data_IF_026116913981
#
_entry.id   IF_026116913981
#
_cell.length_a   1.000
_cell.length_b   1.000
_cell.length_c   1.000
_cell.angle_alpha   90.00
_cell.angle_beta   90.00
_cell.angle_gamma   90.00
#
_symmetry.space_group_name_H-M   'P 1'
#
loop_
_entity.id
_entity.type
_entity.pdbx_description
1 polymer ?
#
# COMPACT_ATOMS: atom_id res chain seq x y z
N UNK A 1 -10.58 -19.92 -7.73
CA UNK A 1 -9.05 -19.54 -7.74
C UNK A 1 -8.07 -19.98 -8.30
N UNK A 2 -8.16 -21.06 -8.37
CA UNK A 2 -7.37 -22.29 -9.36
C UNK A 2 -7.88 -21.96 -10.96
N UNK A 3 -8.67 -21.43 -11.04
CA UNK A 3 -8.82 -20.93 -12.42
C UNK A 3 -8.31 -19.33 -13.23
N UNK A 4 -8.33 -18.81 -12.27
CA UNK A 4 -7.60 -17.18 -12.91
C UNK A 4 -6.09 -17.62 -12.04
N UNK A 5 -5.40 -17.90 -11.27
CA UNK A 5 -4.04 -18.15 -11.09
C UNK A 5 -3.78 -19.32 -11.94
N UNK A 6 -2.48 -19.58 -11.80
CA UNK A 6 -1.89 -20.43 -12.59
C UNK A 6 -0.72 -19.95 -13.34
N UNK A 7 0.91 -20.11 -13.58
CA UNK A 7 1.32 -19.35 -14.31
C UNK A 7 1.38 -19.80 -15.92
N UNK A 8 1.45 -18.59 -16.42
CA UNK A 8 1.19 -18.91 -18.08
C UNK A 8 3.31 -17.50 -18.10
N UNK A 9 4.34 -18.59 -18.22
CA UNK A 9 5.29 -18.30 -18.53
C UNK A 9 5.88 -17.53 -17.12
N UNK A 10 6.29 -15.87 -17.05
CA UNK A 10 7.25 -15.37 -16.15
C UNK A 10 6.53 -15.32 -15.02
N UNK A 11 5.71 -15.87 -14.34
CA UNK A 11 5.31 -15.46 -12.49
C UNK A 11 3.93 -14.50 -12.81
N UNK A 12 3.57 -14.39 -13.48
CA UNK A 12 1.78 -13.93 -14.25
C UNK A 12 0.74 -14.75 -13.44
N UNK A 13 -0.50 -14.59 -13.07
CA UNK A 13 -1.49 -15.10 -12.85
C UNK A 13 -2.41 -15.18 -14.21
N UNK A 14 -2.84 -16.06 -14.68
CA UNK A 14 -3.33 -16.20 -15.68
C UNK A 14 -4.56 -15.16 -16.37
N UNK A 15 -5.65 -15.24 -15.57
CA UNK A 15 -6.49 -13.66 -15.76
C UNK A 15 -7.33 -13.30 -14.39
N UNK A 16 -6.62 -12.87 -12.91
CA UNK A 16 -6.58 -12.32 -12.38
C UNK A 16 -8.13 -11.04 -12.34
N UNK A 17 -7.90 -10.48 -13.36
CA UNK A 17 -8.79 -9.44 -13.42
C UNK A 17 -10.42 -10.04 -14.17
N UNK A 18 -10.11 -11.18 -14.56
CA UNK A 18 -11.68 -11.64 -14.78
C UNK A 18 -12.24 -12.07 -13.39
N UNK A 19 -11.69 -12.86 -12.41
CA UNK A 19 -12.20 -12.77 -10.94
C UNK A 19 -12.36 -11.32 -10.73
N UNK A 20 -11.89 -10.46 -10.58
CA UNK A 20 -12.49 -9.50 -10.10
C UNK A 20 -13.85 -8.80 -10.86
N UNK A 21 -13.99 -9.32 -12.15
CA UNK A 21 -15.27 -8.24 -12.80
C UNK A 21 -16.06 -9.35 -12.50
N UNK A 22 -16.19 -11.16 -12.49
CA UNK A 22 -17.14 -12.11 -12.16
C UNK A 22 -17.74 -12.06 -10.56
N UNK A 23 -16.25 -11.22 -9.60
CA UNK A 23 -16.75 -11.28 -8.17
C UNK A 23 -17.88 -9.77 -8.23
N UNK A 24 -17.34 -9.31 -9.19
CA UNK A 24 -18.71 -7.60 -8.70
C UNK A 24 -19.84 -7.90 -9.86
N UNK A 25 -19.92 -8.71 -10.50
CA UNK A 25 -21.12 -9.30 -11.17
C UNK A 25 -22.02 -9.98 -10.63
N UNK A 26 -21.31 -10.75 -9.43
CA UNK A 26 -22.18 -11.82 -8.50
C UNK A 26 -22.61 -10.59 -7.71
N UNK A 27 -21.71 -9.76 -7.13
CA UNK A 27 -22.16 -9.06 -5.63
C UNK A 27 -23.39 -7.99 -6.55
N UNK A 28 -23.51 -7.90 -7.54
CA UNK A 28 -24.71 -6.84 -8.19
C UNK A 28 -25.57 -7.72 -8.20
N UNK A 29 -25.52 -9.19 -8.49
CA UNK A 29 -26.65 -9.53 -8.95
C UNK A 29 -27.28 -10.36 -7.57
N UNK A 30 -27.02 -9.55 -6.30
CA UNK A 30 -27.20 -10.12 -5.04
C UNK A 30 -27.34 -8.63 -4.29
N UNK A 31 -27.64 -7.73 -4.59
CA UNK A 31 -28.16 -6.49 -4.65
C UNK A 31 -26.99 -5.80 -3.98
N UNK A 32 -25.94 -5.69 -4.27
CA UNK A 32 -25.01 -4.38 -4.28
C UNK A 32 -25.66 -3.21 -5.52
N UNK A 33 -25.19 -2.59 -5.43
CA UNK A 33 -25.72 -0.84 -5.93
C UNK A 33 -24.41 -0.64 -6.55
N UNK A 34 -23.52 -1.18 -6.96
CA UNK A 34 -22.01 -0.27 -7.79
C UNK A 34 -22.34 1.11 -7.86
N UNK A 35 -23.35 1.44 -8.03
CA UNK A 35 -23.75 3.55 -8.71
C UNK A 35 -23.32 4.28 -7.31
N UNK A 36 -23.76 3.58 -6.34
CA UNK A 36 -23.28 3.86 -4.70
C UNK A 36 -21.80 4.25 -4.39
N UNK A 37 -20.95 3.82 -4.96
CA UNK A 37 -19.14 3.86 -4.68
C UNK A 37 -18.87 4.54 -5.98
N UNK A 38 -19.61 5.49 -6.62
CA UNK A 38 -18.43 6.19 -7.56
C UNK A 38 -19.10 7.85 -6.84
N UNK A 39 -18.41 8.06 -6.31
CA UNK A 39 -18.84 9.38 -5.15
C UNK A 39 -18.43 10.85 -5.87
N UNK A 40 -17.51 10.95 -6.87
CA UNK A 40 -17.38 11.94 -7.52
C UNK A 40 -17.94 12.01 -8.66
N UNK A 41 -18.78 11.15 -9.37
CA UNK A 41 -20.04 11.30 -10.50
C UNK A 41 -19.01 10.84 -11.91
N UNK A 42 -17.66 10.29 -11.59
CA UNK A 42 -17.11 10.36 -12.90
C UNK A 42 -17.36 9.38 -13.93
N UNK A 43 -18.22 8.14 -13.54
CA UNK A 43 -19.10 7.06 -14.24
C UNK A 43 -17.43 5.82 -13.67
N UNK A 44 -16.84 6.10 -12.82
CA UNK A 44 -15.58 4.86 -12.81
C UNK A 44 -16.15 4.58 -11.17
N UNK A 45 -15.90 3.36 -10.81
CA UNK A 45 -16.09 2.94 -9.36
C UNK A 45 -14.66 3.33 -8.38
N UNK A 46 -14.20 4.07 -7.37
CA UNK A 46 -13.60 4.67 -6.99
C UNK A 46 -12.77 3.83 -6.40
N UNK A 47 -12.68 2.49 -6.19
CA UNK A 47 -11.81 1.15 -5.87
C UNK A 47 -12.90 0.40 -5.88
N UNK A 48 -12.39 -1.06 -5.86
CA UNK A 48 -13.27 -2.94 -5.40
C UNK A 48 -11.88 -3.28 -4.84
N UNK A 49 -11.99 -3.73 -3.56
CA UNK A 49 -11.27 -4.89 -2.70
C UNK A 49 -11.77 -5.97 -2.63
N UNK A 50 -10.84 -7.20 -3.04
CA UNK A 50 -11.49 -8.11 -3.22
C UNK A 50 -10.83 -9.39 -2.67
N UNK A 51 -11.31 -10.34 -1.23
CA UNK A 51 -10.78 -11.08 -0.41
C UNK A 51 -10.99 -12.88 -0.76
N UNK A 52 -10.20 -12.62 -1.59
CA UNK A 52 -10.44 -14.43 -2.59
C UNK A 52 -9.87 -15.58 -1.50
N UNK A 53 -11.38 -16.24 -1.67
CA UNK A 53 -10.82 -17.60 -1.16
C UNK A 53 -9.50 -18.68 -1.09
N UNK A 54 -9.33 -18.96 -0.14
CA UNK A 54 -8.08 -19.77 0.26
C UNK A 54 -6.90 -19.61 0.32
N UNK A 55 -5.50 -19.68 0.06
CA UNK A 55 -4.28 -19.01 0.43
C UNK A 55 -3.23 -18.08 -0.88
N UNK A 56 -2.37 -17.46 -0.73
CA UNK A 56 -1.88 -16.63 -1.73
C UNK A 56 -0.35 -17.10 -2.24
N UNK A 57 0.05 -17.00 -3.28
CA UNK A 57 1.22 -17.55 -3.30
C UNK A 57 2.33 -16.77 -3.07
N UNK A 58 2.36 -15.21 -2.30
CA UNK A 58 3.16 -14.35 -1.66
C UNK A 58 3.42 -14.69 -0.50
N UNK A 59 2.78 -15.72 0.35
CA UNK A 59 2.63 -16.16 1.28
C UNK A 59 3.03 -17.74 1.01
N UNK A 60 3.96 -18.10 -0.03
CA UNK A 60 4.32 -19.86 -0.32
C UNK A 60 3.58 -21.02 -0.74
N UNK A 61 1.87 -20.40 -0.65
CA UNK A 61 1.30 -21.43 -1.59
C UNK A 61 1.27 -21.50 -2.71
N UNK A 62 0.50 -22.70 -3.20
CA UNK A 62 1.18 -23.33 -4.95
C UNK A 62 1.05 -22.14 -5.72
N UNK A 63 1.50 -22.12 -6.88
CA UNK A 63 2.10 -21.60 -8.08
C UNK A 63 0.43 -21.23 -8.56
N UNK A 64 -0.44 -21.63 -8.52
CA UNK A 64 -2.40 -21.71 -8.86
C UNK A 64 -3.14 -20.97 -7.82
N UNK A 65 -2.35 -20.65 -7.13
CA UNK A 65 -3.07 -19.10 -6.11
C UNK A 65 -2.42 -17.81 -6.78
N UNK A 66 -3.60 -17.08 -6.92
CA UNK A 66 -3.26 -15.27 -6.99
C UNK A 66 -2.25 -14.99 -6.09
N UNK A 67 -1.54 -14.01 -6.90
CA UNK A 67 -0.45 -13.07 -5.82
C UNK A 67 -1.40 -12.21 -5.25
N UNK A 68 -1.33 -11.40 -4.21
CA UNK A 68 -2.24 -10.43 -4.08
C UNK A 68 -1.29 -8.90 -4.80
N UNK A 69 -2.42 -8.27 -5.20
CA UNK A 69 -1.60 -7.11 -6.19
C UNK A 69 -3.14 -5.92 -6.02
N UNK A 70 -2.76 -4.42 -6.17
CA UNK A 70 -3.28 -4.00 -6.90
C UNK A 70 -3.17 -3.49 -8.29
N UNK A 71 -4.37 -3.16 -9.04
CA UNK A 71 -4.16 -2.77 -10.86
C UNK A 71 -5.07 -1.79 -11.37
N UNK A 72 -4.89 -1.89 -12.34
CA UNK A 72 -5.85 -1.29 -13.02
C UNK A 72 -6.50 -1.82 -14.02
N UNK A 73 -7.55 -2.14 -14.91
CA UNK A 73 -8.77 -2.66 -15.57
C UNK A 73 -9.63 -2.33 -16.67
N UNK A 74 -8.93 -0.77 -16.53
CA UNK A 74 -10.31 0.03 -17.36
C UNK A 74 -10.05 -0.01 -18.29
N UNK A 75 -8.78 -0.60 -19.39
CA UNK A 75 -8.69 -0.76 -20.37
C UNK A 75 -9.43 -1.65 -20.93
N UNK A 76 -10.33 -2.95 -20.23
CA UNK A 76 -10.98 -3.88 -20.71
C UNK A 76 -12.69 -3.81 -20.99
N UNK A 77 -12.92 -2.06 -20.21
CA UNK A 77 -14.20 -1.35 -20.29
C UNK A 77 -15.40 -2.58 -19.82
N UNK A 78 -14.97 -2.76 -18.71
CA UNK A 78 -15.78 -3.49 -18.01
C UNK A 78 -16.51 -2.76 -17.02
N UNK A 79 -18.10 -3.04 -17.36
CA UNK A 79 -19.24 -1.77 -16.87
C UNK A 79 -20.16 -2.32 -15.90
N UNK A 80 -20.16 -2.46 -14.07
CA UNK A 80 -21.18 -3.24 -13.35
C UNK A 80 -22.14 -1.59 -12.97
N UNK A 81 -23.43 -2.06 -13.14
CA UNK A 81 -24.78 -0.74 -13.10
C UNK A 81 -23.96 0.34 -13.55
N UNK A 82 -23.44 0.40 -14.67
CA UNK A 82 -23.13 1.23 -15.80
C UNK A 82 -21.67 2.05 -15.44
N UNK A 83 -21.21 1.36 -14.17
CA UNK A 83 -19.85 2.09 -13.37
C UNK A 83 -18.82 1.50 -14.10
N UNK A 84 -17.77 2.25 -14.58
CA UNK A 84 -16.37 1.47 -15.16
C UNK A 84 -15.78 1.16 -13.55
N UNK A 85 -15.56 -0.21 -14.06
CA UNK A 85 -14.50 -1.33 -13.36
C UNK A 85 -13.06 -0.83 -13.73
N UNK A 86 -12.25 -0.12 -12.93
CA UNK A 86 -11.00 0.65 -13.11
C UNK A 86 -9.82 -0.17 -12.01
N UNK A 87 -9.88 0.64 -10.79
CA UNK A 87 -8.93 0.26 -9.90
C UNK A 87 -9.32 -0.50 -8.60
N UNK A 88 -8.46 -1.51 -8.82
CA UNK A 88 -8.86 -2.55 -7.60
C UNK A 88 -7.70 -2.95 -6.64
N UNK A 89 -7.69 -4.20 -5.81
CA UNK A 89 -6.73 -4.31 -5.04
C UNK A 89 -7.80 -5.85 -4.69
N UNK A 90 -6.17 -7.07 -3.99
CA UNK A 90 -7.16 -8.22 -3.53
C UNK A 90 -5.95 -8.69 -2.99
N UNK A 91 -6.72 -9.90 -2.35
CA UNK A 91 -5.96 -10.12 -1.20
C UNK A 91 -6.26 -11.93 -1.20
N UNK A 92 -5.87 -13.09 -0.52
CA UNK A 92 -6.47 -13.94 0.49
C UNK A 92 -7.16 -13.86 1.48
N UNK A 93 -7.92 -15.38 1.63
CA UNK A 93 -8.83 -15.12 2.91
C UNK A 93 -7.72 -15.47 3.81
N UNK A 94 -7.16 -16.42 3.48
CA UNK A 94 -5.98 -17.16 4.44
C UNK A 94 -4.60 -16.77 4.47
N UNK A 95 -4.09 -16.44 5.57
CA UNK A 95 -2.78 -15.89 5.39
C UNK A 95 -1.88 -17.67 5.09
N UNK A 96 -0.61 -17.23 5.17
CA UNK A 96 0.67 -18.71 5.33
C UNK A 96 0.05 -19.60 3.83
N UNK A 97 0.60 -20.72 3.41
CA UNK A 97 0.79 -21.55 3.15
C UNK A 97 -0.24 -22.66 2.86
N UNK A 98 -1.12 -22.74 4.26
CA UNK A 98 -1.46 -24.47 5.01
C UNK A 98 -2.43 -23.49 6.17
N UNK A 99 -3.15 -24.55 6.70
CA UNK A 99 -3.91 -24.16 7.74
C UNK A 99 -5.12 -23.09 6.91
N UNK A 100 -5.87 -22.58 8.11
CA UNK A 100 -7.46 -22.00 8.19
C UNK A 100 -7.37 -20.43 9.15
N UNK A 101 -5.51 -20.30 9.16
CA UNK A 101 -5.61 -18.91 9.88
C UNK A 101 -6.33 -18.07 8.50
N UNK A 102 -7.32 -17.02 9.44
CA UNK A 102 -7.50 -15.64 8.18
C UNK A 102 -6.59 -14.67 7.77
N UNK A 103 -6.52 -14.14 6.67
CA UNK A 103 -5.38 -12.95 6.54
C UNK A 103 -5.99 -12.10 7.60
N UNK A 104 -4.62 -11.28 8.12
CA UNK A 104 -4.48 -10.20 8.31
C UNK A 104 -4.93 -8.71 7.47
N UNK A 105 -4.83 -7.27 8.38
CA UNK A 105 -5.11 -6.53 7.92
C UNK A 105 -4.00 -6.38 6.85
N UNK A 106 -2.74 -6.49 7.48
CA UNK A 106 -1.03 -5.44 6.70
C UNK A 106 -1.36 -5.82 5.19
N UNK A 107 -1.57 -7.33 4.51
CA UNK A 107 -1.55 -7.47 3.06
C UNK A 107 -2.78 -6.08 2.40
N UNK A 108 -3.69 -5.98 2.93
CA UNK A 108 -4.73 -5.25 2.86
C UNK A 108 -4.13 -3.63 2.82
N UNK A 109 -3.61 -3.25 4.12
CA UNK A 109 -3.39 -1.84 3.86
C UNK A 109 -2.28 -1.94 2.90
N UNK A 110 -1.56 -2.36 2.62
CA UNK A 110 -0.20 -2.47 1.89
C UNK A 110 -0.64 -2.27 -0.02
N UNK A 111 -1.64 -3.11 -0.12
CA UNK A 111 -2.74 -3.18 -1.65
C UNK A 111 -3.00 -1.67 -1.62
N UNK A 112 -4.00 -1.70 -0.67
CA UNK A 112 -4.57 -0.33 -0.63
C UNK A 112 -3.63 1.01 -0.56
N UNK A 113 -2.74 1.18 0.05
CA UNK A 113 -1.39 1.90 -0.39
C UNK A 113 -1.02 2.38 -1.78
N UNK A 114 -1.22 1.28 -2.89
CA UNK A 114 -0.91 0.93 -3.65
C UNK A 114 -2.44 2.34 -4.61
N UNK A 115 -3.47 1.61 -4.04
CA UNK A 115 -4.57 2.41 -4.55
C UNK A 115 -4.89 4.04 -4.45
N UNK A 116 -3.84 3.98 -3.28
CA UNK A 116 -3.92 5.72 -2.68
C UNK A 116 -2.33 6.13 -3.26
N UNK A 117 -1.78 5.59 -4.76
CA UNK A 117 -0.48 6.08 -5.23
C UNK A 117 0.59 5.93 -4.70
N UNK A 118 0.62 5.25 -3.56
CA UNK A 118 2.23 5.04 -3.11
C UNK A 118 3.00 3.85 -4.00
N UNK A 119 4.29 3.88 -4.36
CA UNK A 119 4.81 3.18 -4.65
C UNK A 119 5.81 1.73 -3.21
N UNK A 120 5.84 0.79 -4.08
CA UNK A 120 6.40 -0.28 -3.36
C UNK A 120 7.76 0.63 -2.95
N UNK A 121 8.32 0.83 -1.59
CA UNK A 121 9.37 0.89 -1.10
C UNK A 121 10.45 -0.38 -0.71
N UNK A 122 10.19 -1.52 -1.14
CA UNK A 122 11.28 -2.65 -1.02
C UNK A 122 11.80 -2.93 -2.94
N UNK A 123 13.18 -3.12 -2.98
CA UNK A 123 14.05 -3.16 -3.77
C UNK A 123 13.27 -4.71 -4.69
N UNK A 124 12.02 -4.58 -5.79
CA UNK A 124 10.91 -5.28 -6.38
C UNK A 124 12.43 -6.33 -7.13
N UNK A 125 14.09 -6.45 -7.34
CA UNK A 125 15.16 -7.47 -8.02
C UNK A 125 15.61 -7.67 -6.40
N UNK A 126 14.88 -7.52 -5.44
CA UNK A 126 15.46 -8.22 -4.29
C UNK A 126 17.29 -8.91 -4.03
N UNK A 127 17.80 -7.42 -4.83
CA UNK A 127 19.39 -7.04 -4.43
C UNK A 127 19.50 -6.63 -2.50
N UNK A 128 18.67 -5.43 -2.57
CA UNK A 128 19.00 -4.73 -1.75
C UNK A 128 18.29 -4.39 -0.61
N UNK A 129 18.75 -4.21 0.36
CA UNK A 129 17.73 -3.93 1.60
C UNK A 129 17.34 -2.73 1.61
N UNK A 130 16.01 -2.32 1.63
CA UNK A 130 15.63 -1.15 1.69
C UNK A 130 14.97 -0.74 3.24
N UNK A 131 13.74 -0.20 3.59
CA UNK A 131 13.12 0.35 4.55
C UNK A 131 12.37 -0.79 5.73
N UNK A 132 12.26 -1.87 5.34
CA UNK A 132 11.82 -3.15 5.33
C UNK A 132 11.02 -3.00 6.67
N UNK A 133 10.94 -3.56 7.68
CA UNK A 133 9.84 -3.96 8.63
C UNK A 133 9.25 -2.40 9.04
N UNK A 134 9.93 -0.83 8.58
CA UNK A 134 9.84 0.34 9.09
C UNK A 134 8.88 0.48 8.12
N UNK A 135 8.32 0.26 6.87
CA UNK A 135 7.04 0.88 6.26
C UNK A 135 6.07 -0.14 6.07
N UNK A 136 4.84 0.35 5.68
CA UNK A 136 3.77 -0.47 5.14
C UNK A 136 4.11 -0.95 4.00
N UNK A 137 4.32 -0.06 2.98
CA UNK A 137 4.99 -0.51 1.52
C UNK A 137 6.23 -1.14 0.97
N UNK A 138 6.63 -2.03 2.58
CA UNK A 138 7.35 -2.86 2.46
C UNK A 138 7.41 -3.96 3.24
N UNK A 139 8.23 -4.68 4.07
CA UNK A 139 8.10 -5.61 4.70
C UNK A 139 6.80 -5.29 6.34
N UNK A 140 6.75 -4.19 6.49
CA UNK A 140 5.92 -3.68 7.73
C UNK A 140 4.48 -4.42 7.71
N UNK A 141 4.18 -4.61 6.50
CA UNK A 141 3.10 -4.93 6.41
C UNK A 141 2.54 -6.39 7.00
N UNK A 142 3.71 -7.29 7.12
CA UNK A 142 3.57 -8.26 7.70
C UNK A 142 4.08 -8.74 9.53
N UNK A 143 4.23 -7.25 10.24
CA UNK A 143 4.15 -7.09 11.68
C UNK A 143 3.60 -7.59 11.95
N UNK A 144 3.78 -8.17 13.24
CA UNK A 144 2.98 -9.54 13.96
C UNK A 144 2.10 -10.26 13.47
N UNK A 145 2.24 -10.83 12.31
CA UNK A 145 1.94 -11.89 11.50
C UNK A 145 1.13 -10.64 10.48
N UNK A 146 1.41 -9.61 10.50
CA UNK A 146 0.45 -8.72 9.56
C UNK A 146 -1.16 -8.12 10.17
N UNK A 147 -1.27 -8.34 11.60
CA UNK A 147 -2.13 -7.83 12.33
C UNK A 147 -1.97 -6.46 13.09
N UNK A 148 -1.13 -6.26 13.21
CA UNK A 148 -0.53 -4.77 13.40
C UNK A 148 0.57 -4.02 12.25
N UNK A 149 0.53 -3.78 11.78
CA UNK A 149 1.47 -3.13 10.18
C UNK A 149 2.06 -1.68 10.85
N UNK A 150 2.79 -1.39 11.01
CA UNK A 150 3.10 0.13 11.39
C UNK A 150 2.43 1.08 10.62
N UNK A 151 2.81 2.27 11.21
CA UNK A 151 1.40 3.55 10.69
C UNK A 151 2.79 3.67 9.34
N UNK A 152 1.67 4.16 8.13
CA UNK A 152 2.44 5.60 7.14
C UNK A 152 3.43 6.02 7.80
N UNK A 153 4.65 6.20 7.07
CA UNK A 153 6.06 6.93 7.70
C UNK A 153 5.04 8.25 6.97
N UNK A 154 6.40 9.37 7.53
CA UNK A 154 6.07 10.63 7.16
C UNK A 154 6.91 11.12 5.81
N UNK A 155 6.88 10.06 5.17
CA UNK A 155 7.14 10.09 3.61
C UNK A 155 6.02 9.66 3.21
N UNK A 156 5.61 8.74 3.47
CA UNK A 156 3.86 8.04 2.50
C UNK A 156 3.02 9.02 2.96
N UNK A 157 3.15 9.74 4.25
CA UNK A 157 1.89 10.74 4.86
C UNK A 157 2.27 11.69 3.86
N UNK A 158 3.60 12.61 3.56
CA UNK A 158 3.77 13.63 2.88
C UNK A 158 3.49 13.28 1.18
N UNK A 159 3.69 12.45 0.94
CA UNK A 159 3.44 11.89 -0.77
C UNK A 159 1.59 11.86 -0.75
N UNK A 160 1.04 11.54 -0.30
CA UNK A 160 -0.21 11.56 -0.50
C UNK A 160 -0.93 12.65 0.43
N UNK A 161 0.20 13.78 0.71
CA UNK A 161 -0.71 15.26 1.16
C UNK A 161 -1.29 15.00 2.47
N UNK A 162 -1.17 14.34 3.19
CA UNK A 162 -1.83 14.23 4.43
C UNK A 162 -0.92 14.28 5.49
N UNK A 163 0.70 14.94 5.19
CA UNK A 163 1.16 15.50 6.13
C UNK A 163 2.14 16.84 5.33
N UNK A 164 1.78 17.93 6.11
CA UNK A 164 3.20 18.90 5.67
C UNK A 164 4.45 19.11 6.75
N UNK A 165 5.50 18.83 6.38
CA UNK A 165 6.61 19.01 7.02
C UNK A 165 6.81 19.84 7.42
N UNK A 166 7.58 20.54 8.46
CA UNK A 166 8.53 22.09 8.74
C UNK A 166 9.80 21.44 8.13
N UNK A 167 10.20 22.38 7.03
CA UNK A 167 11.48 22.44 7.31
C UNK A 167 12.33 23.38 7.92
N UNK A 168 13.64 22.45 8.14
CA UNK A 168 14.46 23.22 8.96
C UNK A 168 15.68 24.06 8.42
N UNK A 169 15.56 25.52 8.17
CA UNK A 169 16.44 25.98 7.58
C UNK A 169 17.49 26.31 8.15
N UNK A 170 17.93 26.51 9.26
CA UNK A 170 18.64 26.60 10.21
C UNK A 170 19.24 25.84 11.39
N UNK A 171 20.36 25.88 12.15
CA UNK A 171 20.69 24.94 13.35
C UNK A 171 20.12 25.45 14.52
N UNK A 172 19.34 24.40 15.22
CA UNK A 172 19.30 24.58 16.52
C UNK A 172 18.32 23.62 16.97
N UNK A 173 18.23 23.94 18.42
CA UNK A 173 17.43 22.51 18.72
C UNK A 173 15.61 22.57 18.53
N UNK A 174 15.57 21.14 18.25
CA UNK A 174 14.23 21.01 17.93
C UNK A 174 13.17 19.86 18.14
N UNK A 175 11.97 19.60 18.96
CA UNK A 175 11.50 18.66 19.34
C UNK A 175 10.33 18.04 18.57
N UNK A 176 10.68 16.51 18.12
CA UNK A 176 9.47 16.13 17.26
C UNK A 176 8.33 15.02 18.52
N UNK A 177 7.57 15.14 18.31
CA UNK A 177 6.52 14.65 18.66
C UNK A 177 6.03 13.11 18.00
N UNK A 178 5.23 12.30 18.48
CA UNK A 178 5.50 10.93 17.99
C UNK A 178 4.67 10.73 16.84
N UNK A 179 4.73 10.60 15.29
CA UNK A 179 3.90 11.01 14.62
C UNK A 179 2.71 10.05 14.41
N UNK A 180 2.00 9.35 15.07
CA UNK A 180 1.25 8.72 15.24
C UNK A 180 -0.04 9.49 15.66
N UNK A 181 0.46 10.06 16.50
CA UNK A 181 -0.40 11.27 17.39
C UNK A 181 -0.58 12.72 16.94
N UNK A 182 0.66 13.32 16.67
CA UNK A 182 1.09 14.43 15.65
C UNK A 182 1.23 14.86 14.71
N UNK A 183 0.83 13.99 13.81
CA UNK A 183 1.46 14.23 12.34
C UNK A 183 2.76 14.83 12.32
N UNK A 184 3.51 15.14 12.87
CA UNK A 184 4.75 15.98 12.31
C UNK A 184 5.68 15.32 12.51
N UNK A 185 6.49 15.89 11.26
CA UNK A 185 8.16 15.64 10.56
C UNK A 185 8.61 16.89 10.44
N UNK A 186 9.71 16.30 10.06
CA UNK A 186 10.86 17.46 9.93
C UNK A 186 11.48 17.26 8.56
N UNK A 187 11.76 18.27 7.41
CA UNK A 187 12.75 17.98 6.24
C UNK A 187 13.33 18.89 6.44
N UNK A 188 14.84 18.35 5.85
CA UNK A 188 16.00 18.92 5.54
C UNK A 188 16.40 18.46 3.76
N UNK A 189 16.59 19.82 3.63
CA UNK A 189 17.00 19.62 1.98
C UNK A 189 18.20 20.76 1.88
N UNK A 190 18.85 20.37 0.40
CA UNK A 190 20.17 21.47 0.43
C UNK A 190 19.79 22.87 0.38
N UNK A 191 18.31 23.09 -0.28
CA UNK A 191 17.69 24.40 -0.15
C UNK A 191 16.68 24.19 -0.22
N UNK A 192 15.86 25.42 -0.36
CA UNK A 192 14.08 25.41 0.18
C UNK A 192 13.29 24.49 -0.59
N UNK A 193 13.03 23.70 0.05
CA UNK A 193 12.00 22.97 -0.58
C UNK A 193 10.86 23.42 -0.96
N UNK A 194 10.06 22.99 -2.43
CA UNK A 194 8.83 23.24 -2.63
C UNK A 194 7.19 22.74 -1.71
N UNK A 195 7.72 21.55 -1.24
CA UNK A 195 6.95 20.67 0.28
C UNK A 195 5.59 20.20 -0.69
N UNK A 196 5.90 19.43 -1.85
CA UNK A 196 4.73 19.12 -2.70
C UNK A 196 5.47 17.32 -2.57
N UNK A 197 4.58 16.57 -1.59
CA UNK A 197 5.32 15.42 -1.50
C UNK A 197 5.33 14.12 -3.03
N UNK A 198 4.25 14.40 -3.98
CA UNK A 198 4.46 13.74 -5.04
C UNK A 198 4.97 14.67 -6.39
N UNK A 199 5.64 15.60 -5.80
CA UNK A 199 6.60 15.90 -6.93
C UNK A 199 7.82 16.83 -6.43
N UNK A 200 8.42 16.67 -5.42
CA UNK A 200 9.24 17.31 -5.04
C UNK A 200 10.30 17.73 -5.36
N UNK A 201 10.83 19.19 -4.98
CA UNK A 201 11.73 19.96 -5.71
C UNK A 201 12.65 20.74 -4.35
N UNK A 202 13.91 20.40 -4.11
CA UNK A 202 15.01 19.45 -4.41
C UNK A 202 14.26 18.17 -4.29
N UNK A 203 14.31 17.12 -5.44
CA UNK A 203 13.95 15.58 -5.12
C UNK A 203 14.72 14.89 -4.36
N UNK A 204 15.87 15.34 -3.93
CA UNK A 204 16.55 14.62 -2.75
C UNK A 204 16.77 15.52 -1.39
N UNK A 205 16.24 14.94 -0.07
CA UNK A 205 16.32 16.11 0.94
C UNK A 205 16.15 14.57 2.14
N UNK A 206 16.22 15.03 3.13
CA UNK A 206 16.06 13.81 4.38
C UNK A 206 14.36 14.13 4.83
N UNK A 207 13.56 13.20 5.74
CA UNK A 207 12.52 13.35 6.57
C UNK A 207 13.16 12.92 7.64
N UNK A 208 12.74 13.24 8.87
CA UNK A 208 12.95 12.81 10.22
C UNK A 208 11.23 12.62 11.22
N UNK A 209 11.03 11.53 11.56
CA UNK A 209 10.10 11.27 12.59
C UNK A 209 10.38 10.72 14.22
N UNK A 210 9.63 10.77 14.52
CA UNK A 210 9.75 10.18 15.80
C UNK A 210 8.54 8.93 16.12
N UNK A 211 9.16 8.01 16.43
CA UNK A 211 8.23 6.74 16.37
C UNK A 211 8.52 5.92 17.56
N UNK A 212 7.85 5.97 18.79
CA UNK A 212 7.31 5.34 20.36
C UNK A 212 7.14 3.49 19.52
N UNK A 213 7.46 2.58 20.30
CA UNK A 213 7.04 1.39 20.29
C UNK A 213 5.31 1.42 20.36
N UNK A 214 4.56 1.86 20.27
CA UNK A 214 3.14 2.11 20.89
C UNK A 214 1.79 2.13 19.62
N UNK A 215 0.52 1.25 19.90
CA UNK A 215 -0.11 1.51 19.13
C UNK A 215 0.16 0.42 17.62
N UNK A 216 -0.26 1.21 16.78
CA UNK A 216 0.38 0.29 15.29
C UNK A 216 1.63 0.33 15.62
N UNK A 217 2.39 0.95 15.88
CA UNK A 217 4.34 0.75 16.05
C UNK A 217 4.72 0.05 17.13
N UNK A 218 4.05 -0.48 17.53
CA UNK A 218 4.08 -1.62 18.47
C UNK A 218 5.43 -2.51 18.24
N UNK A 219 5.00 -2.79 16.85
CA UNK A 219 5.91 -3.88 16.78
C UNK A 219 7.02 -3.50 16.03
N UNK A 220 7.25 -2.56 15.83
CA UNK A 220 8.73 -2.29 15.08
C UNK A 220 9.88 -2.39 15.40
N UNK A 221 10.90 -2.78 14.43
CA UNK A 221 12.10 -3.20 14.83
C UNK A 221 12.54 -2.39 16.14
N UNK A 222 12.66 -1.10 16.24
CA UNK A 222 13.27 -0.90 17.68
C UNK A 222 11.97 0.64 17.57
N UNK A 223 12.21 1.73 18.47
CA UNK A 223 11.92 3.41 18.82
C UNK A 223 12.80 4.06 18.57
N UNK A 224 12.30 5.28 18.07
CA UNK A 224 13.19 5.99 18.39
C UNK A 224 13.01 7.37 17.20
N UNK A 225 13.99 8.40 16.94
CA UNK A 225 13.79 9.53 16.16
C UNK A 225 14.65 8.63 14.41
N UNK A 226 13.88 8.10 13.45
CA UNK A 226 14.01 8.12 12.12
C UNK A 226 14.61 9.04 11.28
N UNK A 227 15.38 8.81 10.35
CA UNK A 227 16.19 9.67 9.37
C UNK A 227 15.64 8.99 8.07
N UNK A 228 14.68 9.50 7.02
CA UNK A 228 14.49 8.67 5.93
C UNK A 228 15.49 9.73 4.92
N UNK A 229 16.21 9.31 4.05
CA UNK A 229 16.61 10.03 3.06
C UNK A 229 16.15 9.04 1.59
N UNK A 230 15.40 10.25 1.33
CA UNK A 230 14.43 9.95 -0.07
C UNK A 230 15.58 10.83 -1.22
N UNK A 231 15.34 10.00 -2.71
CA UNK A 231 16.57 10.21 -3.48
C UNK A 231 15.40 10.29 -4.89
N UNK A 232 14.93 10.53 -5.46
CA UNK A 232 13.65 10.67 -6.24
C UNK A 232 14.54 10.48 -7.81
N UNK A 233 16.09 10.51 -8.13
CA UNK A 233 17.27 10.54 -8.94
C UNK A 233 17.52 9.26 -9.13
N UNK A 234 17.21 8.68 -7.85
CA UNK A 234 17.64 7.49 -8.03
C UNK A 234 17.46 5.97 -8.82
N UNK A 235 16.12 6.45 -9.29
CA UNK A 235 14.99 5.50 -9.82
C UNK A 235 15.84 4.48 -11.28
#
# INVERSE_FOLDING_TARGET
>A
VAYYGGEEGNSHDRDPYQMIADACQVAAENGVNFADYDLDNDNVLDNVFVYYAGHNQAEGADANTIWPHQSNISWKGIRIDGKLLATYACTSEYSGSTGKRRASIGTFCHEFGHVLGLPDLYDTGYKYYTVSTWSIMCSGSYNNRGNTPPTYSSYERFFLGWLQPQQLETQGQYTLSPLQTSNQAFLIAAEKHNLIGDMPSPNEFFMLEYRPREGWDLYNPGEGMLVWHIDYSAS
#
